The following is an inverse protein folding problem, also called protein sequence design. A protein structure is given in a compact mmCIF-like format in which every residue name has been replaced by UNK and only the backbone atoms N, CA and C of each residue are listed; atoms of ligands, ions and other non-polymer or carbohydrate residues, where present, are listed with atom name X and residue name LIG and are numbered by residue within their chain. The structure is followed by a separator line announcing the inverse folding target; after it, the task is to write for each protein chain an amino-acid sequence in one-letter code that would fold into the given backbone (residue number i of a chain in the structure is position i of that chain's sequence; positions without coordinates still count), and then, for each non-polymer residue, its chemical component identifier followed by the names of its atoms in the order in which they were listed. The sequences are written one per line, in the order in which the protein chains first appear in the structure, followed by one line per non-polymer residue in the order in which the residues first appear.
data_IF_223220833374
#
_entry.id   IF_223220833374
#
_cell.length_a   1.000
_cell.length_b   1.000
_cell.length_c   1.000
_cell.angle_alpha   90.00
_cell.angle_beta   90.00
_cell.angle_gamma   90.00
#
_symmetry.space_group_name_H-M   'P 1'
#
loop_
_entity.id
_entity.type
_entity.pdbx_description
1 polymer ?
#
# COMPACT_ATOMS: atom_id res chain seq x y z
N UNK A 1 -15.73 24.01 20.46
CA UNK A 1 -16.97 24.31 19.22
C UNK A 1 -16.91 23.58 17.97
N UNK A 2 -17.64 22.75 17.46
CA UNK A 2 -17.24 21.89 15.88
C UNK A 2 -18.10 22.93 15.12
N UNK A 3 -17.32 22.79 13.94
CA UNK A 3 -17.90 23.81 12.94
C UNK A 3 -17.20 22.62 11.65
N UNK A 4 -18.64 22.81 10.93
CA UNK A 4 -18.39 21.80 9.56
C UNK A 4 -18.29 22.71 7.93
N UNK A 5 -17.53 23.18 7.18
CA UNK A 5 -17.43 24.03 6.41
C UNK A 5 -18.29 22.94 5.04
N UNK A 6 -19.16 23.10 4.54
CA UNK A 6 -19.85 22.68 3.23
C UNK A 6 -20.64 23.67 1.85
N UNK A 7 -19.78 23.52 0.97
CA UNK A 7 -20.89 24.22 0.01
C UNK A 7 -20.62 25.67 0.28
N UNK A 8 -19.75 25.98 0.58
CA UNK A 8 -19.96 27.36 1.12
C UNK A 8 -20.52 27.62 2.50
N UNK A 9 -21.18 27.00 3.10
CA UNK A 9 -21.96 27.35 4.56
C UNK A 9 -21.19 27.01 5.47
N UNK A 10 -21.65 27.20 6.75
CA UNK A 10 -20.57 26.56 7.97
C UNK A 10 -21.56 26.06 8.88
N UNK A 11 -21.62 25.40 9.47
CA UNK A 11 -22.52 24.28 10.27
C UNK A 11 -21.52 24.43 11.94
N UNK A 12 -22.24 25.07 12.68
CA UNK A 12 -21.89 25.16 14.09
C UNK A 12 -22.51 23.77 15.20
N UNK A 13 -22.22 23.71 16.37
CA UNK A 13 -22.48 22.68 17.10
C UNK A 13 -24.17 23.18 17.54
N UNK A 14 -24.06 24.20 17.27
CA UNK A 14 -26.26 24.98 17.25
C UNK A 14 -27.10 23.73 16.13
N UNK A 15 -26.23 23.53 15.04
CA UNK A 15 -27.09 23.16 13.69
C UNK A 15 -26.53 21.54 13.69
N UNK A 16 -25.52 21.33 13.82
CA UNK A 16 -24.99 19.81 13.56
C UNK A 16 -25.86 19.04 15.28
N UNK A 17 -27.10 18.10 14.37
CA UNK A 17 -27.88 16.93 15.20
C UNK A 17 -27.07 15.67 15.45
N UNK A 18 -26.03 15.56 14.58
CA UNK A 18 -24.93 14.34 14.85
C UNK A 18 -24.25 14.25 14.28
N UNK A 19 -23.48 13.33 14.06
CA UNK A 19 -22.02 13.40 13.49
C UNK A 19 -20.97 12.36 13.76
N UNK A 20 -20.26 11.48 13.31
CA UNK A 20 -19.56 10.70 13.22
C UNK A 20 -18.06 10.91 12.28
N UNK A 21 -17.02 10.54 12.41
CA UNK A 21 -15.74 11.01 11.67
C UNK A 21 -14.77 9.90 11.94
N UNK A 22 -14.52 8.95 10.90
CA UNK A 22 -13.70 7.85 11.13
C UNK A 22 -12.36 8.35 10.24
N UNK A 23 -11.45 7.94 11.28
CA UNK A 23 -10.12 8.25 10.47
C UNK A 23 -9.22 6.64 10.49
N UNK A 24 -8.80 6.21 9.73
CA UNK A 24 -8.02 5.04 9.59
C UNK A 24 -6.77 4.84 8.86
N UNK A 25 -5.53 4.43 9.27
CA UNK A 25 -4.27 3.91 8.58
C UNK A 25 -4.14 2.93 8.60
N UNK A 26 -3.68 2.36 7.78
CA UNK A 26 -2.65 1.71 6.97
C UNK A 26 -0.90 1.51 8.06
N UNK A 27 -0.65 1.47 8.90
CA UNK A 27 0.35 1.73 9.26
C UNK A 27 1.59 1.55 8.49
N UNK A 28 1.16 0.10 7.71
CA UNK A 28 2.21 -0.59 7.05
C UNK A 28 2.11 -0.22 5.69
N UNK A 29 1.30 0.63 5.49
CA UNK A 29 0.59 1.21 4.25
C UNK A 29 0.23 -0.10 3.00
N UNK A 30 -0.27 -1.05 3.62
CA UNK A 30 -0.70 -2.32 2.37
C UNK A 30 -2.02 -2.55 1.52
N UNK A 31 -2.46 -0.65 2.63
CA UNK A 31 -3.81 -0.44 1.99
C UNK A 31 -4.07 1.11 2.16
N UNK A 32 -4.30 1.67 1.34
CA UNK A 32 -4.82 3.28 1.52
C UNK A 32 -6.31 3.41 1.68
N UNK A 33 -6.71 3.56 3.35
CA UNK A 33 -8.25 3.09 3.70
C UNK A 33 -9.13 4.85 3.65
N UNK A 34 -10.15 4.46 3.10
CA UNK A 34 -11.10 5.33 2.91
C UNK A 34 -11.53 6.21 4.12
N UNK A 35 -10.99 6.86 4.82
CA UNK A 35 -11.90 7.72 5.96
C UNK A 35 -13.32 8.38 5.79
N UNK A 36 -13.78 8.60 6.62
CA UNK A 36 -15.45 9.07 6.32
C UNK A 36 -15.91 10.05 7.43
N UNK A 37 -16.47 10.70 6.57
CA UNK A 37 -17.39 11.84 8.12
C UNK A 37 -19.08 11.60 6.80
N UNK A 38 -19.88 11.82 8.46
CA UNK A 38 -20.92 11.56 7.98
C UNK A 38 -21.68 12.56 9.00
N UNK A 39 -22.62 13.35 9.05
CA UNK A 39 -23.22 14.21 9.62
C UNK A 39 -24.36 14.56 9.12
N UNK A 40 -25.31 15.08 9.92
CA UNK A 40 -26.62 15.11 10.05
C UNK A 40 -26.73 16.95 10.85
N UNK A 41 -27.37 17.60 9.77
CA UNK A 41 -27.77 19.17 10.32
C UNK A 41 -29.30 19.86 10.36
N UNK A 42 -29.58 20.98 11.02
CA UNK A 42 -31.05 20.91 11.24
C UNK A 42 -30.65 22.34 10.08
N UNK A 43 -31.38 22.49 9.31
CA UNK A 43 -32.31 23.85 8.39
C UNK A 43 -33.38 23.26 8.13
N UNK A 44 -33.82 25.14 8.00
CA UNK A 44 -34.66 25.79 7.13
C UNK A 44 -34.73 26.09 5.96
N UNK A 45 -33.80 26.06 5.62
CA UNK A 45 -33.21 26.42 4.29
C UNK A 45 -33.07 25.06 3.09
N UNK A 46 -34.20 24.43 2.23
CA UNK A 46 -34.24 23.98 1.41
C UNK A 46 -33.22 23.34 0.37
N UNK A 47 -32.47 24.66 0.22
CA UNK A 47 -31.15 24.53 -0.37
C UNK A 47 -30.02 24.07 0.09
N UNK A 48 -29.83 23.27 1.17
CA UNK A 48 -29.15 22.54 2.05
C UNK A 48 -28.56 21.32 1.23
N UNK A 49 -29.89 20.82 0.39
CA UNK A 49 -29.74 19.35 -0.34
C UNK A 49 -29.22 19.97 -1.31
N UNK A 50 -28.70 20.95 -2.14
CA UNK A 50 -28.07 21.20 -3.31
C UNK A 50 -26.58 20.77 -3.17
N UNK A 51 -25.85 20.08 -3.99
CA UNK A 51 -24.02 19.74 -3.67
C UNK A 51 -23.48 19.36 -4.76
N UNK A 52 -22.28 19.38 -5.24
CA UNK A 52 -21.27 18.97 -6.39
C UNK A 52 -20.75 18.09 -5.64
N UNK A 53 -20.51 16.78 -6.25
CA UNK A 53 -20.02 15.69 -6.10
C UNK A 53 -18.24 15.69 -5.88
N UNK A 54 -17.94 15.38 -4.66
CA UNK A 54 -16.36 15.72 -4.55
C UNK A 54 -16.02 17.32 -4.53
N UNK A 55 -16.97 18.02 -3.87
CA UNK A 55 -16.63 19.18 -2.84
C UNK A 55 -16.04 18.79 -1.43
N UNK A 56 -15.24 20.08 -1.53
CA UNK A 56 -14.69 20.10 0.31
C UNK A 56 -15.48 20.03 1.10
N UNK A 57 -15.73 19.27 2.25
CA UNK A 57 -15.92 19.39 3.73
C UNK A 57 -15.15 19.24 4.78
N UNK A 58 -14.56 20.31 5.35
CA UNK A 58 -13.70 20.92 6.05
C UNK A 58 -14.49 20.82 7.55
N UNK A 59 -13.71 19.51 8.15
CA UNK A 59 -14.43 19.51 9.66
C UNK A 59 -12.94 20.48 10.43
N UNK A 60 -13.81 21.36 11.26
CA UNK A 60 -12.70 21.88 12.34
C UNK A 60 -13.23 21.82 13.76
N UNK A 61 -12.43 22.19 14.85
CA UNK A 61 -12.34 21.80 16.44
C UNK A 61 -12.20 23.34 16.64
N UNK A 62 -12.86 23.95 17.32
CA UNK A 62 -12.10 25.73 18.13
C UNK A 62 -11.19 26.28 17.15
N UNK A 63 -11.70 26.61 15.81
CA UNK A 63 -11.34 26.93 14.93
C UNK A 63 -9.44 26.42 14.05
N UNK A 64 -9.61 25.47 14.69
CA UNK A 64 -8.37 24.53 14.18
C UNK A 64 -8.81 23.27 13.22
N UNK A 65 -8.88 23.69 11.83
CA UNK A 65 -9.00 22.77 10.55
C UNK A 65 -8.48 20.89 11.48
N UNK A 66 -9.31 19.85 11.53
CA UNK A 66 -8.90 19.16 11.67
C UNK A 66 -9.03 18.04 10.94
N UNK A 67 -9.32 17.79 9.72
CA UNK A 67 -9.63 17.07 8.37
C UNK A 67 -10.62 17.70 7.21
N UNK A 68 -9.92 17.42 6.07
CA UNK A 68 -10.63 17.82 4.61
C UNK A 68 -11.41 16.18 4.28
N UNK A 69 -12.70 16.24 3.92
CA UNK A 69 -13.30 15.55 2.85
C UNK A 69 -13.80 15.87 1.83
N UNK A 70 -14.72 15.19 1.06
CA UNK A 70 -14.98 15.24 -0.24
C UNK A 70 -16.58 14.92 0.04
N UNK A 71 -17.89 15.97 -0.38
CA UNK A 71 -18.69 15.45 -0.57
C UNK A 71 -19.13 14.41 -1.52
N UNK A 72 -20.10 13.01 -0.70
CA UNK A 72 -20.67 12.04 -1.63
C UNK A 72 -21.72 12.13 -2.07
N UNK A 73 -22.87 12.23 -1.02
CA UNK A 73 -24.21 12.27 -1.01
C UNK A 73 -24.60 13.21 -0.39
N UNK A 74 -26.02 13.75 -0.20
CA UNK A 74 -26.86 14.56 0.93
C UNK A 74 -28.45 14.09 1.03
N UNK A 75 -28.84 13.27 1.72
CA UNK A 75 -30.26 13.08 1.91
C UNK A 75 -31.24 13.81 2.99
N UNK A 76 -32.52 14.11 2.48
CA UNK A 76 -33.36 14.95 3.84
C UNK A 76 -34.36 13.55 4.63
N UNK A 77 -33.78 13.48 5.94
CA UNK A 77 -33.96 12.41 6.99
C UNK A 77 -35.51 12.90 7.28
N UNK A 78 -35.78 14.42 7.56
CA UNK A 78 -37.27 14.97 7.93
C UNK A 78 -37.33 16.43 7.21
N UNK A 79 -37.90 16.96 7.26
CA UNK A 79 -38.66 18.28 7.33
C UNK A 79 -37.74 18.90 7.23
N UNK A 80 -36.63 19.01 8.47
CA UNK A 80 -35.29 20.07 8.53
C UNK A 80 -33.66 19.54 8.67
N UNK A 81 -34.01 17.87 9.11
CA UNK A 81 -32.97 17.65 9.15
C UNK A 81 -32.15 17.11 7.67
N UNK A 82 -31.00 17.08 7.24
CA UNK A 82 -29.98 16.82 6.36
C UNK A 82 -29.03 15.93 7.03
N UNK A 83 -28.86 14.46 6.03
CA UNK A 83 -27.78 14.13 5.86
C UNK A 83 -26.85 14.30 5.31
N UNK A 84 -25.13 13.87 5.72
CA UNK A 84 -23.96 14.36 4.66
C UNK A 84 -23.40 13.45 4.41
N UNK A 85 -22.65 12.75 3.65
CA UNK A 85 -22.01 11.65 3.77
C UNK A 85 -20.54 12.09 2.63
N UNK A 86 -19.41 12.20 3.35
CA UNK A 86 -18.29 12.45 2.31
C UNK A 86 -17.12 11.33 2.85
N UNK A 87 -16.36 11.69 2.12
CA UNK A 87 -14.80 10.70 1.66
C UNK A 87 -13.34 11.12 1.98
N UNK A 88 -12.27 10.97 2.66
CA UNK A 88 -11.36 11.53 2.18
C UNK A 88 -11.06 11.22 0.97
N UNK A 89 -9.63 11.53 0.60
CA UNK A 89 -9.18 12.07 -0.53
C UNK A 89 -8.65 10.76 -1.14
N UNK A 90 -8.60 9.73 -0.06
CA UNK A 90 -8.37 8.29 -0.71
C UNK A 90 -9.67 7.81 -1.67
N UNK A 91 -10.54 8.18 -1.04
CA UNK A 91 -12.24 7.54 -1.75
C UNK A 91 -12.41 9.06 -3.11
N UNK A 92 -11.83 9.92 -2.97
CA UNK A 92 -11.83 10.18 -4.80
C UNK A 92 -11.33 9.64 -5.35
N UNK A 93 -9.65 9.24 -5.07
CA UNK A 93 -9.44 8.84 -5.82
C UNK A 93 -9.65 6.78 -6.39
N UNK A 94 -10.44 6.43 -5.62
CA UNK A 94 -11.21 5.18 -5.72
C UNK A 94 -11.96 5.04 -7.00
N UNK A 95 -12.42 6.58 -7.44
CA UNK A 95 -13.56 6.44 -8.20
C UNK A 95 -12.88 6.02 -9.97
N UNK A 96 -11.63 6.39 -9.94
CA UNK A 96 -10.88 6.31 -11.00
C UNK A 96 -9.95 4.70 -11.44
N UNK A 97 -9.81 4.43 -12.58
CA UNK A 97 -9.06 3.67 -13.07
C UNK A 97 -7.24 4.41 -13.48
N UNK A 98 -6.71 3.28 -12.54
CA UNK A 98 -5.26 3.93 -13.55
C UNK A 98 -4.63 2.34 -14.41
N UNK A 99 -4.25 3.02 -15.27
CA UNK A 99 -3.76 1.39 -16.05
C UNK A 99 -2.27 1.01 -15.84
N UNK A 100 -1.54 1.46 -14.91
CA UNK A 100 -0.64 0.64 -14.40
C UNK A 100 0.69 0.76 -15.62
N UNK A 101 1.69 -0.09 -15.33
CA UNK A 101 2.75 -0.35 -16.46
C UNK A 101 4.20 -1.07 -15.48
N UNK A 102 4.95 -1.50 -16.56
CA UNK A 102 6.35 -1.58 -15.75
C UNK A 102 7.45 -0.42 -15.41
N UNK A 103 7.96 -0.54 -14.18
CA UNK A 103 8.81 0.58 -14.29
C UNK A 103 10.28 0.29 -13.83
N UNK A 104 11.26 0.59 -14.06
CA UNK A 104 12.29 0.48 -14.01
C UNK A 104 13.50 1.73 -13.93
N UNK A 105 12.79 2.37 -12.78
CA UNK A 105 13.74 3.44 -12.12
C UNK A 105 13.02 4.55 -12.33
N UNK A 106 11.54 4.94 -12.57
CA UNK A 106 11.14 6.03 -12.53
C UNK A 106 11.01 6.38 -11.17
N UNK A 107 11.20 7.56 -10.81
CA UNK A 107 11.26 8.41 -9.52
C UNK A 107 9.48 7.73 -9.15
N UNK A 108 9.72 7.89 -7.80
CA UNK A 108 8.20 8.22 -6.58
C UNK A 108 7.62 9.16 -6.91
N UNK A 109 8.73 10.71 -7.57
CA UNK A 109 7.69 12.18 -7.48
C UNK A 109 6.63 11.34 -8.97
N UNK A 110 7.53 11.14 -10.27
CA UNK A 110 6.85 11.11 -11.84
C UNK A 110 5.95 10.20 -11.66
N UNK A 111 5.65 8.92 -10.80
CA UNK A 111 5.09 8.12 -10.55
C UNK A 111 3.60 8.01 -9.77
N UNK A 112 3.71 9.24 -8.99
CA UNK A 112 2.56 9.82 -8.26
C UNK A 112 1.88 11.01 -8.61
N UNK A 113 2.64 11.51 -9.59
CA UNK A 113 2.04 12.60 -10.31
C UNK A 113 1.16 12.14 -11.57
N UNK A 114 1.84 11.03 -11.91
CA UNK A 114 0.64 9.96 -12.87
C UNK A 114 -0.59 9.78 -12.62
N UNK A 115 -0.22 8.87 -11.27
CA UNK A 115 -1.35 8.15 -10.57
C UNK A 115 -2.18 9.26 -10.30
N UNK A 116 -1.78 10.18 -9.74
CA UNK A 116 -2.73 11.38 -8.84
C UNK A 116 -2.93 12.56 -10.02
N UNK A 117 -2.96 12.22 -10.94
CA UNK A 117 -3.35 13.06 -12.09
C UNK A 117 -4.80 14.26 -11.74
N UNK A 118 -4.64 15.21 -11.97
CA UNK A 118 -5.82 15.98 -11.72
C UNK A 118 -6.43 16.25 -10.32
N UNK A 119 -5.51 15.17 -9.25
CA UNK A 119 -5.48 15.70 -7.76
C UNK A 119 -4.39 15.95 -7.26
N UNK A 120 -4.29 17.11 -6.35
CA UNK A 120 -3.24 18.39 -6.30
C UNK A 120 -2.64 17.47 -5.08
N UNK A 121 -1.25 16.57 -4.97
CA UNK A 121 -0.61 16.10 -4.23
C UNK A 121 0.95 16.20 -4.43
N UNK A 122 1.23 16.73 -3.11
CA UNK A 122 3.23 17.17 -3.15
C UNK A 122 3.72 15.92 -2.92
N UNK A 123 4.98 15.41 -2.89
CA UNK A 123 6.03 14.46 -2.79
C UNK A 123 6.72 14.90 -1.63
N UNK A 124 7.21 14.92 -0.22
CA UNK A 124 8.49 15.13 0.54
C UNK A 124 9.55 14.72 -0.38
N UNK A 125 10.38 15.67 -0.39
CA UNK A 125 12.07 15.82 -0.86
C UNK A 125 12.95 14.51 -0.70
N UNK A 126 12.33 14.08 0.88
CA UNK A 126 13.42 12.63 0.90
C UNK A 126 12.55 11.58 0.63
N UNK A 127 11.31 11.10 -0.16
CA UNK A 127 10.94 10.03 -0.86
C UNK A 127 10.62 10.41 -2.08
N UNK A 128 10.76 11.63 -2.67
CA UNK A 128 11.06 12.15 -4.25
C UNK A 128 11.61 11.55 -5.18
N UNK A 129 12.96 11.19 -5.28
CA UNK A 129 13.60 10.47 -5.65
C UNK A 129 13.90 9.14 -5.67
N UNK A 130 13.33 8.34 -4.95
CA UNK A 130 13.07 6.78 -4.74
C UNK A 130 13.00 6.72 -5.80
N UNK A 131 13.59 5.37 -6.53
CA UNK A 131 13.33 4.69 -7.78
C UNK A 131 12.57 3.65 -7.76
N UNK A 132 11.34 3.11 -8.46
CA UNK A 132 10.89 1.78 -8.39
C UNK A 132 10.98 1.13 -9.62
N UNK A 133 10.84 0.40 -9.60
CA UNK A 133 11.12 -1.20 -10.00
C UNK A 133 9.81 -2.37 -9.97
N UNK A 134 9.61 -2.88 -11.05
CA UNK A 134 8.21 -3.28 -10.62
C UNK A 134 7.41 -3.55 -11.56
N UNK A 135 6.27 -3.66 -11.14
CA UNK A 135 4.96 -4.02 -12.03
C UNK A 135 3.85 -3.13 -11.97
N UNK A 136 2.66 -2.35 -11.74
CA UNK A 136 1.74 -2.36 -11.43
C UNK A 136 0.49 -2.58 -12.13
N UNK A 137 -0.23 -3.61 -12.06
CA UNK A 137 -1.66 -3.99 -12.75
C UNK A 137 -2.27 -2.96 -12.92
N UNK A 138 -3.66 -2.98 -14.03
CA UNK A 138 -4.49 -2.08 -13.99
C UNK A 138 -5.40 -2.25 -12.61
N UNK A 139 -5.17 -1.12 -11.93
CA UNK A 139 -6.27 -0.82 -10.75
C UNK A 139 -6.95 0.61 -10.03
N UNK A 140 -7.61 0.78 -9.59
CA UNK A 140 -8.16 1.91 -8.99
C UNK A 140 -6.68 2.84 -8.38
N UNK A 141 -6.76 3.96 -8.68
CA UNK A 141 -5.89 5.02 -8.32
C UNK A 141 -5.54 4.92 -6.89
N UNK A 142 -6.44 4.62 -5.88
CA UNK A 142 -6.14 4.21 -4.63
C UNK A 142 -5.27 3.28 -4.68
N UNK A 143 -5.79 2.10 -4.77
CA UNK A 143 -4.81 1.24 -4.72
C UNK A 143 -3.39 0.65 -5.51
N UNK A 144 -3.02 2.06 -6.21
CA UNK A 144 -1.78 1.85 -6.88
C UNK A 144 -1.06 3.15 -6.50
N UNK A 145 -1.88 3.99 -5.49
CA UNK A 145 -0.99 4.60 -4.77
C UNK A 145 -0.75 3.58 -3.97
N UNK A 146 -1.65 2.87 -3.06
CA UNK A 146 -1.14 2.06 -1.80
C UNK A 146 0.01 0.69 -2.09
N UNK A 147 0.25 0.22 -3.38
CA UNK A 147 1.22 -0.05 -3.76
C UNK A 147 2.74 0.83 -3.74
N UNK A 148 2.99 2.19 -4.11
CA UNK A 148 3.56 3.13 -4.45
C UNK A 148 4.08 2.80 -2.91
N UNK A 149 3.41 3.42 -1.71
CA UNK A 149 3.13 3.58 -0.46
C UNK A 149 4.08 2.38 0.23
N UNK A 150 3.35 1.49 0.06
CA UNK A 150 3.77 0.38 0.73
C UNK A 150 5.23 -0.08 0.22
N UNK A 151 5.61 0.20 -1.07
CA UNK A 151 6.78 -0.11 -1.53
C UNK A 151 8.02 0.99 -0.90
N UNK A 152 7.50 2.14 -0.61
CA UNK A 152 8.55 2.99 -0.19
C UNK A 152 8.61 3.51 1.42
N UNK A 153 7.88 2.16 2.34
CA UNK A 153 7.80 2.91 3.71
C UNK A 153 6.88 4.45 3.98
N UNK A 154 6.02 4.59 2.68
CA UNK A 154 5.62 5.86 3.08
C UNK A 154 4.19 5.94 3.25
N UNK A 155 3.01 7.01 3.71
CA UNK A 155 2.18 7.49 4.00
C UNK A 155 1.71 8.57 3.06
N UNK A 156 0.22 8.82 2.89
CA UNK A 156 -0.76 9.61 1.93
C UNK A 156 -1.17 10.78 3.46
N UNK A 157 -0.46 11.55 3.65
CA UNK A 157 -0.92 12.31 4.93
C UNK A 157 -1.75 14.09 4.38
N UNK A 158 -2.36 14.42 5.43
CA UNK A 158 -3.23 15.89 5.06
C UNK A 158 -2.48 16.90 5.89
N UNK A 159 -1.50 17.68 5.72
CA UNK A 159 -1.35 18.71 6.70
C UNK A 159 -2.43 19.86 7.38
N UNK A 160 -1.96 20.51 8.23
CA UNK A 160 -3.33 21.37 8.99
C UNK A 160 -3.35 22.66 7.76
N UNK A 161 -3.24 22.40 6.78
CA UNK A 161 -3.88 23.61 5.84
C UNK A 161 -4.60 22.84 5.02
N UNK A 162 -5.13 21.86 4.72
CA UNK A 162 -5.67 20.69 3.95
C UNK A 162 -4.70 20.47 2.68
N UNK A 163 -3.27 20.60 2.98
CA UNK A 163 -2.34 20.17 1.80
C UNK A 163 -2.35 18.65 2.01
N UNK A 164 -2.21 17.84 0.36
CA UNK A 164 -1.96 16.41 0.89
C UNK A 164 -0.62 16.20 0.43
N UNK A 165 0.07 15.49 0.53
CA UNK A 165 1.57 14.73 0.92
C UNK A 165 1.81 13.31 0.99
N UNK A 166 2.29 13.17 -0.10
CA UNK A 166 3.75 11.77 0.27
C UNK A 166 4.60 11.96 1.40
N UNK A 167 4.66 11.02 2.50
CA UNK A 167 5.75 11.67 2.88
C UNK A 167 5.92 9.97 4.35
N UNK A 168 6.99 10.47 4.99
CA UNK A 168 7.03 8.98 6.16
C UNK A 168 6.01 9.39 7.07
N UNK A 169 5.69 8.34 7.96
CA UNK A 169 5.36 8.56 9.08
C UNK A 169 6.03 9.21 10.18
N UNK A 170 5.88 10.03 10.97
CA UNK A 170 6.69 10.68 11.96
C UNK A 170 6.94 9.56 13.16
N UNK A 171 8.39 9.49 13.20
CA UNK A 171 8.77 8.32 14.40
C UNK A 171 8.21 9.05 15.93
N UNK A 172 8.59 10.16 16.29
CA UNK A 172 8.32 11.52 17.50
C UNK A 172 7.39 11.41 18.16
N UNK A 173 7.35 10.94 19.10
CA UNK A 173 5.96 11.18 20.18
C UNK A 173 5.54 12.92 20.38
N UNK A 174 4.18 12.87 19.13
CA UNK A 174 3.25 13.89 19.70
C UNK A 174 2.30 14.14 20.73
N UNK A 175 2.33 13.45 21.42
CA UNK A 175 1.10 13.38 23.00
C UNK A 175 1.72 12.34 23.75
N UNK A 176 0.73 12.86 25.14
CA UNK A 176 0.94 11.54 26.23
C UNK A 176 -0.43 11.64 26.79
N UNK A 177 -1.27 10.62 26.57
CA UNK A 177 -2.75 10.40 26.94
C UNK A 177 -2.55 9.91 28.56
N UNK A 178 -2.56 10.37 29.40
CA UNK A 178 -2.72 10.02 31.15
C UNK A 178 -3.74 9.25 31.28
N UNK A 179 -3.63 8.61 32.56
CA UNK A 179 -4.85 7.60 32.94
C UNK A 179 -6.32 8.64 33.04
N UNK A 180 -6.11 10.01 33.67
CA UNK A 180 -7.26 10.74 33.34
C UNK A 180 -8.24 11.68 31.96
N UNK A 181 -7.06 11.30 31.24
CA UNK A 181 -7.83 11.66 29.68
C UNK A 181 -8.11 9.83 29.32
N UNK A 182 -8.42 8.95 29.53
CA UNK A 182 -8.30 7.77 29.44
C UNK A 182 -10.07 7.18 30.01
N UNK A 183 -11.48 6.81 29.35
CA UNK A 183 -12.48 5.79 29.99
C UNK A 183 -11.76 5.30 30.91
N UNK A 184 -12.51 5.04 31.68
CA UNK A 184 -12.81 3.18 31.97
C UNK A 184 -13.16 1.61 31.20
N UNK A 185 -13.63 2.51 29.91
CA UNK A 185 -14.40 1.14 28.99
C UNK A 185 -13.23 0.65 28.22
N UNK A 186 -11.81 0.92 28.43
CA UNK A 186 -10.77 0.53 27.70
C UNK A 186 -10.62 -1.36 27.51
N UNK A 187 -10.38 -1.58 26.58
CA UNK A 187 -9.80 -2.84 26.13
C UNK A 187 -8.40 -3.55 25.78
N UNK A 188 -8.19 -4.12 25.98
CA UNK A 188 -6.55 -4.39 25.69
C UNK A 188 -6.89 -5.59 24.22
N UNK A 189 -6.52 -5.82 23.02
CA UNK A 189 -6.54 -6.99 21.93
C UNK A 189 -5.49 -7.66 21.90
N UNK A 190 -5.47 -8.88 21.86
CA UNK A 190 -4.22 -9.35 21.61
C UNK A 190 -4.04 -10.24 20.29
N UNK A 191 -2.75 -10.25 19.68
CA UNK A 191 -2.73 -10.93 18.56
C UNK A 191 -1.63 -11.72 18.47
N UNK A 192 -1.34 -12.88 17.71
CA UNK A 192 -0.03 -13.76 18.14
C UNK A 192 0.95 -12.78 17.12
N UNK A 193 2.32 -12.77 17.43
CA UNK A 193 2.92 -11.92 16.71
C UNK A 193 3.82 -13.11 15.54
N UNK A 194 4.23 -12.46 14.83
CA UNK A 194 4.50 -13.31 13.60
C UNK A 194 6.01 -13.59 13.97
N UNK A 195 6.18 -15.06 13.53
CA UNK A 195 8.08 -15.63 13.81
C UNK A 195 8.65 -15.34 12.59
N UNK A 196 8.13 -15.77 11.28
CA UNK A 196 8.87 -15.15 10.36
C UNK A 196 7.89 -14.39 9.61
N UNK A 197 8.58 -13.30 8.73
CA UNK A 197 8.06 -12.39 7.87
C UNK A 197 8.80 -12.74 6.37
N UNK A 198 8.03 -13.21 5.34
CA UNK A 198 8.94 -13.36 4.18
C UNK A 198 7.78 -12.42 3.09
N UNK A 199 8.85 -11.32 2.39
CA UNK A 199 8.04 -10.57 1.12
C UNK A 199 8.96 -11.18 0.01
N UNK A 200 8.06 -11.50 -0.90
CA UNK A 200 8.47 -11.99 -2.65
C UNK A 200 8.82 -10.60 -3.12
N UNK A 201 10.39 -10.62 -3.27
CA UNK A 201 10.67 -9.76 -4.43
C UNK A 201 10.52 -10.14 -5.56
N UNK A 202 10.40 -9.06 -6.65
CA UNK A 202 9.77 -9.25 -8.43
C UNK A 202 10.17 -8.81 -8.61
N UNK A 203 10.38 -9.17 -9.59
CA UNK A 203 11.59 -9.08 -11.21
C UNK A 203 11.13 -9.16 -12.75
N UNK A 204 11.04 -8.27 -13.55
CA UNK A 204 10.21 -8.09 -14.50
C UNK A 204 11.41 -8.19 -16.00
N UNK A 205 11.78 -8.86 -16.64
CA UNK A 205 12.70 -8.52 -17.49
C UNK A 205 12.12 -8.77 -19.23
N UNK A 206 12.39 -8.07 -20.32
CA UNK A 206 11.71 -8.30 -21.98
C UNK A 206 11.86 -9.76 -21.69
N UNK A 207 11.05 -10.39 -22.47
CA UNK A 207 10.85 -11.95 -22.63
C UNK A 207 10.58 -11.82 -24.71
N UNK A 208 11.49 -13.44 -25.03
CA UNK A 208 10.87 -13.26 -26.39
C UNK A 208 9.64 -14.16 -26.69
N UNK A 209 8.89 -14.72 -25.75
CA UNK A 209 7.63 -15.11 -26.48
C UNK A 209 7.04 -14.36 -26.45
N UNK A 210 6.22 -14.80 -27.98
CA UNK A 210 4.81 -13.42 -28.80
C UNK A 210 3.71 -14.38 -28.07
N UNK A 211 2.59 -13.55 -27.86
CA UNK A 211 1.37 -13.67 -28.03
C UNK A 211 0.66 -12.82 -28.49
N UNK A 212 -0.81 -13.68 -28.96
CA UNK A 212 -1.90 -12.96 -28.99
C UNK A 212 -2.49 -12.53 -27.88
N UNK A 213 -2.58 -11.22 -27.90
CA UNK A 213 -3.54 -9.90 -27.04
C UNK A 213 -4.76 -10.17 -27.51
N UNK A 214 -5.00 -9.74 -29.00
CA UNK A 214 -6.64 -9.73 -29.31
C UNK A 214 -6.73 -10.11 -30.51
N UNK A 215 -7.96 -10.75 -30.98
CA UNK A 215 -8.11 -11.20 -32.34
C UNK A 215 -9.83 -10.75 -33.07
N UNK A 216 -9.99 -9.93 -33.35
CA UNK A 216 -11.17 -9.42 -34.15
C UNK A 216 -11.56 -7.72 -34.72
N UNK A 217 -12.67 -7.41 -34.16
CA UNK A 217 -13.06 -6.34 -34.92
C UNK A 217 -13.09 -4.89 -33.56
N UNK A 218 -12.54 -3.76 -34.08
CA UNK A 218 -12.38 -2.78 -33.06
C UNK A 218 -12.97 -1.59 -33.56
N UNK A 219 -13.24 -0.47 -32.56
CA UNK A 219 -13.83 0.30 -33.24
C UNK A 219 -12.83 1.44 -32.28
N UNK A 220 -12.54 2.54 -32.80
CA UNK A 220 -11.60 3.41 -32.64
C UNK A 220 -11.95 4.33 -30.57
N UNK A 221 -11.24 4.22 -30.25
CA UNK A 221 -10.50 4.55 -29.38
C UNK A 221 -10.78 3.40 -28.13
N UNK A 222 -11.66 2.11 -28.39
CA UNK A 222 -11.37 0.54 -27.96
C UNK A 222 -10.27 0.49 -27.10
N UNK A 223 -9.80 0.05 -26.26
CA UNK A 223 -9.36 -0.11 -24.90
C UNK A 223 -9.34 -1.55 -25.06
N UNK A 224 -8.03 -2.39 -25.23
CA UNK A 224 -7.38 -3.50 -25.46
C UNK A 224 -6.71 -3.61 -24.17
N UNK A 225 -7.11 -4.85 -22.95
CA UNK A 225 -5.98 -4.38 -21.42
C UNK A 225 -5.91 -6.53 -21.67
N UNK A 226 -5.01 -6.34 -20.95
CA UNK A 226 -4.20 -7.74 -20.78
C UNK A 226 -4.12 -8.14 -19.35
N UNK A 227 -3.59 -9.14 -18.69
CA UNK A 227 -3.69 -9.51 -17.64
C UNK A 227 -2.31 -9.56 -16.95
N UNK A 228 -1.69 -9.78 -17.92
CA UNK A 228 -0.44 -9.55 -17.84
C UNK A 228 0.70 -8.59 -18.85
N UNK A 229 1.76 -8.14 -17.90
CA UNK A 229 2.77 -7.17 -18.81
C UNK A 229 3.15 -7.38 -20.10
N UNK A 230 3.05 -6.70 -20.97
CA UNK A 230 3.29 -6.90 -22.30
C UNK A 230 4.18 -5.97 -22.86
N UNK A 231 5.29 -6.40 -23.85
CA UNK A 231 5.90 -4.91 -24.66
C UNK A 231 5.78 -5.47 -26.17
N UNK A 232 6.35 -4.89 -27.13
CA UNK A 232 6.74 -4.64 -28.28
C UNK A 232 5.52 -5.12 -29.03
N UNK A 233 4.18 -4.22 -28.95
CA UNK A 233 3.38 -4.40 -29.17
C UNK A 233 2.98 -4.14 -30.74
N UNK A 234 2.32 -5.02 -31.71
CA UNK A 234 2.43 -5.20 -32.81
C UNK A 234 0.37 -5.37 -33.24
N UNK A 235 -0.28 -4.71 -34.18
CA UNK A 235 -1.24 -4.23 -33.98
C UNK A 235 -1.20 -4.55 -36.10
N UNK A 236 -1.87 -5.65 -37.01
CA UNK A 236 -2.63 -5.54 -37.98
C UNK A 236 -4.12 -5.43 -38.35
N UNK A 237 -4.47 -5.03 -39.50
CA UNK A 237 -5.85 -4.76 -39.64
C UNK A 237 -6.59 -3.47 -38.96
N UNK A 238 -5.95 -2.75 -38.07
CA UNK A 238 -5.76 -1.84 -37.36
C UNK A 238 -4.87 -1.15 -36.54
N UNK A 239 -4.54 0.12 -35.74
CA UNK A 239 -3.83 0.89 -35.40
C UNK A 239 -3.54 0.91 -34.11
N UNK A 240 -2.52 0.65 -33.62
CA UNK A 240 -2.54 1.02 -32.41
C UNK A 240 -2.70 2.97 -32.04
N UNK A 241 -3.25 3.59 -31.29
CA UNK A 241 -3.07 5.12 -30.75
C UNK A 241 -2.16 5.42 -29.76
N UNK A 242 -2.35 4.32 -28.80
CA UNK A 242 -1.89 5.02 -27.52
C UNK A 242 -1.27 3.28 -26.46
N UNK A 243 -0.91 2.97 -26.10
CA UNK A 243 -0.10 1.52 -25.09
C UNK A 243 0.64 1.74 -23.80
N UNK A 244 0.35 0.83 -23.43
CA UNK A 244 0.91 1.06 -22.03
C UNK A 244 1.58 -0.86 -22.33
N UNK A 245 2.40 -0.74 -20.87
CA UNK A 245 2.24 -2.53 -20.53
C UNK A 245 1.26 -3.41 -20.15
N UNK A 246 0.20 -2.81 -20.22
CA UNK A 246 -1.26 -3.55 -19.71
C UNK A 246 -2.36 -3.56 -20.45
N UNK A 247 -2.23 -2.16 -21.89
CA UNK A 247 -3.06 -1.95 -22.59
C UNK A 247 -2.81 -1.19 -23.80
N UNK A 248 -3.63 -1.23 -24.44
CA UNK A 248 -3.65 -1.07 -25.67
C UNK A 248 -5.03 0.16 -26.31
N UNK A 249 -4.79 1.19 -26.83
CA UNK A 249 -6.12 2.37 -26.87
C UNK A 249 -5.58 1.82 -29.06
N UNK A 250 -6.88 1.63 -29.48
CA UNK A 250 -6.87 1.40 -30.88
C UNK A 250 -7.57 2.19 -32.30
N UNK A 251 -7.49 1.82 -33.09
CA UNK A 251 -8.16 2.54 -34.57
C UNK A 251 -9.52 1.55 -34.86
N UNK A 252 -9.93 1.84 -35.41
CA UNK A 252 -11.45 0.87 -35.97
C UNK A 252 -10.83 -0.11 -37.07
N UNK A 253 -10.73 -1.33 -37.02
CA UNK A 253 -10.43 -2.08 -37.85
C UNK A 253 -10.79 -3.61 -37.82
N UNK A 254 -10.02 -4.30 -38.61
CA UNK A 254 -10.85 -5.79 -38.04
C UNK A 254 -9.06 -6.73 -37.97
N UNK A 255 -8.90 -7.32 -37.53
CA UNK A 255 -7.59 -7.69 -37.25
C UNK A 255 -6.81 -8.13 -35.62
N UNK A 256 -5.49 -8.67 -35.85
CA UNK A 256 -4.90 -8.92 -34.32
C UNK A 256 -3.99 -7.94 -33.96
N UNK A 257 -3.95 -8.22 -32.70
CA UNK A 257 -3.08 -7.59 -31.79
C UNK A 257 -1.82 -8.62 -30.75
N UNK A 258 -0.73 -8.42 -31.56
CA UNK A 258 0.03 -9.30 -30.79
C UNK A 258 1.13 -8.72 -29.85
N UNK A 259 1.69 -8.87 -28.93
CA UNK A 259 2.82 -8.53 -27.69
C UNK A 259 3.67 -9.71 -27.56
N UNK A 260 4.94 -9.73 -26.54
CA UNK A 260 5.87 -10.11 -26.25
C UNK A 260 5.74 -10.36 -24.76
N UNK A 261 5.22 -11.36 -24.11
CA UNK A 261 5.45 -11.26 -22.00
C UNK A 261 6.93 -10.98 -21.60
N UNK A 262 6.64 -10.33 -20.95
CA UNK A 262 7.62 -10.13 -19.54
C UNK A 262 8.30 -11.12 -18.92
N UNK A 263 8.98 -11.49 -18.86
CA UNK A 263 9.47 -12.84 -17.49
C UNK A 263 9.25 -12.51 -16.51
N UNK A 264 8.54 -12.80 -15.64
CA UNK A 264 8.55 -12.96 -14.35
C UNK A 264 9.39 -13.93 -13.25
N UNK A 265 9.72 -13.01 -12.64
CA UNK A 265 10.78 -13.97 -11.57
C UNK A 265 10.42 -13.55 -10.15
N UNK A 266 10.55 -14.16 -8.94
CA UNK A 266 10.17 -14.04 -7.58
C UNK A 266 11.52 -14.63 -6.29
N UNK A 267 12.03 -13.76 -5.69
CA UNK A 267 12.91 -14.24 -5.09
C UNK A 267 11.84 -13.77 -3.52
N UNK A 268 11.98 -14.90 -1.98
CA UNK A 268 11.90 -14.66 -0.76
C UNK A 268 12.80 -14.07 -0.37
N UNK A 269 12.64 -13.06 0.66
CA UNK A 269 13.34 -12.46 1.41
C UNK A 269 12.71 -11.61 3.04
N UNK A 270 13.35 -12.67 3.66
CA UNK A 270 12.97 -12.36 5.40
C UNK A 270 13.14 -11.64 6.03
N UNK A 271 12.39 -10.98 6.65
CA UNK A 271 12.58 -9.53 7.96
C UNK A 271 13.74 -10.32 8.81
N UNK A 272 14.19 -9.11 9.55
CA UNK A 272 15.14 -9.09 10.55
C UNK A 272 14.14 -8.38 12.07
N UNK A 273 14.35 -9.13 12.44
CA UNK A 273 13.65 -8.84 13.95
C UNK A 273 14.68 -7.39 14.62
N UNK A 274 14.00 -6.03 14.81
CA UNK A 274 15.01 -5.72 16.08
C UNK A 274 14.66 -6.13 17.17
N UNK A 275 13.60 -6.09 17.56
CA UNK A 275 13.08 -6.67 18.89
C UNK A 275 13.14 -8.72 19.21
N UNK A 276 13.85 -8.93 19.93
CA UNK A 276 13.28 -10.45 20.50
C UNK A 276 12.22 -10.39 21.26
N UNK A 277 11.26 -10.59 21.08
CA UNK A 277 10.13 -11.25 22.05
C UNK A 277 10.09 -13.17 21.40
N UNK A 278 10.00 -13.69 22.74
CA UNK A 278 9.23 -14.91 23.17
C UNK A 278 8.36 -15.39 22.25
N UNK A 279 8.16 -15.80 21.05
CA UNK A 279 7.21 -16.46 20.20
C UNK A 279 6.94 -17.52 20.76
N UNK A 280 5.99 -17.87 21.73
CA UNK A 280 5.43 -19.03 22.17
C UNK A 280 5.19 -20.23 20.87
N UNK A 281 5.04 -20.96 21.31
CA UNK A 281 5.11 -22.52 20.03
C UNK A 281 3.79 -22.64 19.11
N UNK A 282 3.53 -21.51 18.90
CA UNK A 282 1.97 -21.13 17.97
C UNK A 282 2.94 -19.81 16.82
N UNK A 283 3.40 -20.69 15.78
CA UNK A 283 4.56 -20.00 14.57
C UNK A 283 3.02 -19.33 13.90
N UNK A 284 2.92 -18.16 13.89
CA UNK A 284 2.45 -17.32 12.90
C UNK A 284 3.46 -17.08 11.57
N UNK A 285 3.14 -16.80 10.20
CA UNK A 285 3.93 -16.45 9.38
C UNK A 285 2.63 -15.74 8.54
N UNK A 286 3.75 -14.47 8.20
CA UNK A 286 3.40 -13.62 7.41
C UNK A 286 3.96 -13.68 5.85
N UNK A 287 3.22 -13.95 5.11
CA UNK A 287 3.99 -14.27 3.55
C UNK A 287 3.25 -12.49 2.92
N UNK A 288 3.83 -11.89 2.10
CA UNK A 288 3.36 -11.17 0.75
C UNK A 288 3.83 -10.98 -0.21
N UNK A 289 3.17 -11.28 -1.16
CA UNK A 289 2.96 -11.99 -2.10
C UNK A 289 3.02 -10.98 -3.70
N UNK A 290 1.93 -10.30 -3.27
CA UNK A 290 1.18 -9.54 -4.85
C UNK A 290 1.79 -8.13 -4.41
N UNK A 291 2.39 -7.83 -3.49
CA UNK A 291 3.29 -6.48 -3.48
C UNK A 291 4.35 -6.40 -4.81
N UNK A 292 3.46 -6.25 -5.79
CA UNK A 292 5.10 -6.25 -7.20
C UNK A 292 5.60 -5.47 -7.53
N UNK A 293 5.88 -3.49 -6.49
CA UNK A 293 6.88 -2.99 -7.03
C UNK A 293 7.82 -3.88 -5.95
N UNK A 294 7.80 -4.17 -4.85
CA UNK A 294 9.04 -4.70 -4.52
C UNK A 294 9.93 -5.51 -5.02
N UNK A 295 11.07 -5.06 -5.18
CA UNK A 295 12.05 -5.31 -6.37
C UNK A 295 13.38 -5.48 -5.28
N UNK A 296 14.45 -5.72 -5.87
CA UNK A 296 15.92 -5.78 -5.46
C UNK A 296 16.70 -4.51 -4.72
N UNK A 297 15.49 -3.58 -4.94
CA UNK A 297 15.76 -2.18 -4.68
C UNK A 297 15.28 -1.73 -3.27
N UNK A 298 14.30 -2.06 -2.54
CA UNK A 298 13.29 -1.78 -1.19
C UNK A 298 13.32 -3.18 -0.76
N UNK A 299 13.50 -4.39 -1.39
CA UNK A 299 12.63 -5.94 -0.56
C UNK A 299 13.40 -5.62 1.14
N UNK A 300 14.63 -5.58 1.41
CA UNK A 300 14.94 -5.38 2.38
C UNK A 300 14.12 -4.59 3.29
N UNK A 301 14.11 -3.03 3.19
CA UNK A 301 13.49 -2.19 3.87
C UNK A 301 12.04 -2.74 3.70
N UNK A 302 11.24 -3.20 3.30
CA UNK A 302 9.62 -3.62 3.37
C UNK A 302 9.76 -4.76 4.36
N UNK A 303 10.79 -5.46 4.19
CA UNK A 303 10.59 -6.98 5.10
C UNK A 303 10.75 -6.45 6.44
N UNK A 304 11.91 -5.66 6.86
CA UNK A 304 12.57 -5.72 8.02
C UNK A 304 11.60 -4.76 9.12
N UNK A 305 10.36 -3.58 7.98
CA UNK A 305 9.44 -3.02 8.75
C UNK A 305 8.10 -3.90 9.10
N UNK A 306 8.13 -4.74 7.99
CA UNK A 306 6.72 -5.84 8.50
C UNK A 306 7.50 -6.67 9.35
N UNK A 307 8.09 -6.96 9.71
CA UNK A 307 8.94 -7.61 10.97
C UNK A 307 8.37 -6.93 12.14
N UNK A 308 9.22 -5.71 12.22
CA UNK A 308 9.32 -4.89 13.25
C UNK A 308 7.78 -4.71 13.51
N UNK A 309 6.65 -4.06 12.68
CA UNK A 309 5.32 -4.26 13.00
C UNK A 309 3.88 -5.50 13.21
N UNK A 310 4.96 -6.90 12.72
CA UNK A 310 4.13 -8.25 13.24
C UNK A 310 4.68 -8.71 14.03
N UNK A 311 6.17 -8.07 15.05
CA UNK A 311 6.30 -7.95 16.28
C UNK A 311 5.78 -7.60 17.41
N UNK A 312 4.85 -6.52 17.20
CA UNK A 312 3.93 -6.25 18.07
C UNK A 312 2.26 -7.09 18.23
N UNK A 313 2.19 -7.18 19.47
CA UNK A 313 0.81 -8.43 19.38
C UNK A 313 0.01 -7.55 20.27
N UNK A 314 -0.22 -6.49 20.86
CA UNK A 314 -0.99 -5.68 21.67
C UNK A 314 -1.39 -4.52 20.82
N UNK A 315 -2.65 -4.61 21.55
CA UNK A 315 -3.34 -2.75 20.93
C UNK A 315 -4.57 -2.36 22.03
N UNK A 316 -4.00 -1.06 22.32
CA UNK A 316 -5.46 -0.38 23.11
C UNK A 316 -6.49 0.06 22.35
N UNK A 317 -7.62 -0.51 23.23
CA UNK A 317 -8.80 0.43 22.65
C UNK A 317 -9.42 1.05 23.38
N UNK A 318 -9.83 2.50 23.73
CA UNK A 318 -9.81 3.55 24.44
C UNK A 318 -10.38 4.04 24.19
N UNK A 319 -11.54 4.84 25.25
CA UNK A 319 -12.00 5.87 24.83
C UNK A 319 -11.40 7.29 25.17
N UNK A 320 -10.94 8.16 24.07
CA UNK A 320 -10.20 9.16 24.91
C UNK A 320 -10.58 10.51 24.29
N UNK A 321 -10.06 11.77 25.23
CA UNK A 321 -10.28 12.74 24.77
C UNK A 321 -9.75 13.72 23.65
N UNK A 322 -10.29 13.75 22.71
CA UNK A 322 -9.79 14.01 21.07
C UNK A 322 -8.79 15.04 21.19
N UNK A 323 -7.79 15.83 20.48
CA UNK A 323 -7.00 16.71 20.65
C UNK A 323 -6.02 16.84 19.45
N UNK A 324 -6.94 16.47 18.21
CA UNK A 324 -6.25 16.80 16.70
C UNK A 324 -5.34 15.29 16.57
N UNK A 325 -5.46 14.19 17.77
CA UNK A 325 -4.81 13.38 17.17
C UNK A 325 -5.00 12.70 15.84
N UNK A 326 -4.15 12.08 14.88
CA UNK A 326 -4.02 11.31 13.65
C UNK A 326 -4.09 9.99 13.50
N UNK A 327 -4.22 8.89 12.83
CA UNK A 327 -3.85 7.68 12.60
C UNK A 327 -2.39 8.08 11.58
N UNK A 328 -1.79 7.17 12.99
CA UNK A 328 -0.31 6.74 12.15
C UNK A 328 0.67 7.70 13.39
N UNK A 329 0.05 8.86 14.20
CA UNK A 329 0.83 9.40 15.59
C UNK A 329 1.31 8.29 16.61
N UNK A 330 2.41 8.64 17.02
CA UNK A 330 3.01 7.85 17.65
C UNK A 330 2.77 8.97 19.24
N UNK A 331 2.46 7.71 20.11
CA UNK A 331 1.79 8.51 21.49
C UNK A 331 2.35 7.73 22.63
N UNK A 332 2.51 8.21 24.03
CA UNK A 332 2.97 7.88 24.95
C UNK A 332 1.30 7.45 25.73
N UNK A 333 1.17 6.01 25.68
CA UNK A 333 -0.45 6.30 26.80
C UNK A 333 -0.11 5.18 27.84
N UNK A 334 -1.26 5.62 28.42
CA UNK A 334 -1.33 5.10 29.88
C UNK A 334 -2.47 3.42 29.47
N UNK A 335 -1.41 2.41 29.88
CA UNK A 335 -1.99 0.81 29.60
C UNK A 335 -3.30 0.69 30.67
N UNK A 336 -4.09 0.60 30.91
CA UNK A 336 -5.16 0.60 31.20
C UNK A 336 -5.24 -0.96 32.47
N UNK A 337 -4.32 -2.21 32.44
CA UNK A 337 -4.38 -2.73 33.23
C UNK A 337 -2.83 -3.21 34.05
N UNK A 338 -2.04 -2.39 33.50
CA UNK A 338 -0.64 -2.21 33.86
C UNK A 338 -0.08 -0.87 34.50
N UNK A 339 -1.05 -0.29 34.40
CA UNK A 339 -1.05 0.41 35.04
C UNK A 339 0.35 1.86 34.62
N UNK A 340 1.27 1.24 33.26
CA UNK A 340 2.43 1.72 32.98
C UNK A 340 2.05 2.78 32.02
N UNK A 341 3.06 3.77 31.65
CA UNK A 341 3.04 4.26 30.60
C UNK A 341 3.72 3.47 29.45
N UNK A 342 2.50 3.43 27.91
CA UNK A 342 3.54 2.63 26.96
C UNK A 342 3.91 3.56 25.90
N UNK A 343 4.55 3.02 24.61
CA UNK A 343 4.84 3.73 23.69
C UNK A 343 3.59 3.19 22.32
N UNK A 344 2.58 4.23 22.01
CA UNK A 344 1.51 3.58 21.04
C UNK A 344 1.87 3.99 19.26
N UNK A 345 1.08 3.66 18.71
CA UNK A 345 0.96 4.52 17.34
C UNK A 345 -0.36 3.87 17.24
N UNK A 346 -1.10 5.00 17.09
CA UNK A 346 -2.49 4.83 16.53
C UNK A 346 -3.25 4.11 15.27
N UNK A 347 -3.64 3.01 15.37
CA UNK A 347 -4.49 2.61 13.56
C UNK A 347 -5.45 3.68 13.51
N UNK A 348 -6.38 3.86 14.38
CA UNK A 348 -7.84 4.40 14.06
C UNK A 348 -8.62 5.19 15.21
N UNK A 349 -9.14 5.60 14.77
CA UNK A 349 -10.04 6.97 15.15
C UNK A 349 -11.73 6.87 15.05
N UNK A 350 -12.43 6.98 15.82
CA UNK A 350 -13.57 7.21 15.91
C UNK A 350 -14.41 8.02 16.37
N UNK A 351 -14.29 9.45 16.01
CA UNK A 351 -14.99 10.81 16.95
C UNK A 351 -16.39 11.01 16.39
N UNK A 352 -16.80 11.37 17.57
CA UNK A 352 -18.62 11.37 17.88
C UNK A 352 -18.37 12.97 17.98
N UNK A 353 -19.12 13.67 16.88
CA UNK A 353 -19.28 15.12 16.86
C UNK A 353 -20.30 15.81 17.34
N UNK A 354 -20.51 15.14 19.12
CA UNK A 354 -21.02 15.81 20.37
C UNK A 354 -20.58 16.68 21.34
N UNK A 355 -20.93 17.75 21.17
CA UNK A 355 -19.82 18.91 22.38
C UNK A 355 -18.82 18.87 22.49
N UNK A 356 -18.62 17.71 23.78
CA UNK A 356 -16.83 17.28 23.75
C UNK A 356 -16.59 16.26 22.71
N UNK A 357 -15.40 16.33 22.07
CA UNK A 357 -14.96 15.48 21.03
C UNK A 357 -14.23 14.47 22.26
N UNK A 358 -14.92 13.57 21.75
CA UNK A 358 -14.52 11.79 22.14
C UNK A 358 -14.24 11.00 20.83
N UNK A 359 -13.10 10.48 21.11
CA UNK A 359 -12.73 9.76 20.06
C UNK A 359 -12.14 7.77 20.79
N UNK A 360 -13.21 7.13 20.22
CA UNK A 360 -12.71 5.76 20.35
C UNK A 360 -11.58 5.24 19.82
N UNK A 361 -10.30 5.25 20.40
CA UNK A 361 -9.02 5.28 19.73
C UNK A 361 -8.80 3.52 19.59
N UNK A 362 -8.09 3.17 18.17
CA UNK A 362 -6.68 1.84 18.68
C UNK A 362 -6.00 2.44 18.38
N UNK A 363 -4.80 1.74 18.74
CA UNK A 363 -3.01 2.12 19.23
C UNK A 363 -2.81 0.51 18.85
N UNK A 364 -2.10 0.39 18.45
CA UNK A 364 -1.00 -0.40 18.41
C UNK A 364 0.23 -0.04 19.23
N UNK A 365 0.56 -1.12 20.77
CA UNK A 365 1.73 -1.03 21.37
C UNK A 365 2.54 -1.27 21.04
N UNK A 366 4.31 -0.73 21.13
CA UNK A 366 5.09 -1.05 21.24
C UNK A 366 5.74 -0.67 19.25
N UNK A 367 5.35 -0.55 18.90
CA UNK A 367 5.71 0.34 16.99
C UNK A 367 5.88 1.34 17.04
N UNK A 368 6.61 1.40 16.29
CA UNK A 368 6.83 3.06 15.91
C UNK A 368 7.06 3.14 14.72
N UNK A 369 6.71 3.85 13.98
CA UNK A 369 6.59 4.19 12.39
C UNK A 369 8.47 4.27 12.17
N UNK A 370 9.24 3.76 11.04
CA UNK A 370 10.88 3.79 11.04
C UNK A 370 10.67 5.53 10.06
N UNK A 371 11.88 5.84 10.90
CA UNK A 371 12.00 7.21 10.21
C UNK A 371 13.01 7.09 8.49
N UNK A 372 12.01 7.63 7.30
CA UNK A 372 12.24 7.26 6.43
C UNK A 372 13.53 7.46 5.88
N UNK A 373 13.75 8.95 6.47
CA UNK A 373 15.03 8.80 6.21
C UNK A 373 16.63 7.96 6.46
N UNK A 374 16.05 7.51 7.37
CA UNK A 374 17.22 6.01 7.67
C UNK A 374 17.11 5.13 7.06
N UNK A 375 15.94 4.90 5.94
CA UNK A 375 16.03 3.68 5.35
C UNK A 375 16.58 3.61 3.82
N UNK A 376 17.67 2.92 3.92
CA UNK A 376 18.20 2.78 2.54
C UNK A 376 17.99 1.82 1.44
N UNK A 377 17.41 2.86 0.65
CA UNK A 377 17.03 2.32 -0.65
C UNK A 377 17.95 2.61 -2.15
N UNK A 378 17.91 1.12 -2.85
CA UNK A 378 18.94 1.43 -3.82
C UNK A 378 18.64 1.51 -4.93
N UNK A 379 19.40 2.87 -5.83
CA UNK A 379 18.78 3.81 -7.03
C UNK A 379 18.91 2.60 -8.33
N UNK A 380 19.87 1.82 -8.17
CA UNK A 380 19.43 0.75 -9.14
C UNK A 380 20.03 -0.81 -8.99
N UNK A 381 19.88 -1.43 -9.76
CA UNK A 381 19.95 -3.39 -9.86
C UNK A 381 20.93 -3.56 -11.20
N UNK A 382 21.59 -4.42 -11.13
CA UNK A 382 22.40 -5.32 -12.53
C UNK A 382 22.35 -6.45 -11.86
N UNK A 383 21.78 -7.63 -13.09
CA UNK A 383 21.80 -8.91 -13.36
C UNK A 383 23.05 -9.30 -14.15
N UNK A 384 23.82 -10.13 -13.16
CA UNK A 384 25.01 -11.06 -14.22
C UNK A 384 24.73 -12.42 -14.32
N UNK A 385 24.06 -12.54 -15.67
CA UNK A 385 24.36 -14.43 -15.90
C UNK A 385 25.41 -15.05 -16.35
N UNK A 386 26.52 -14.39 -16.40
CA UNK A 386 27.88 -15.25 -16.55
C UNK A 386 28.96 -15.39 -15.26
N UNK A 387 30.00 -16.03 -15.73
CA UNK A 387 31.73 -15.25 -15.09
C UNK A 387 32.08 -14.26 -15.35
N UNK A 388 32.40 -13.37 -14.89
CA UNK A 388 33.35 -12.27 -15.22
C UNK A 388 33.82 -11.69 -13.83
N UNK A 389 34.51 -10.35 -14.22
CA UNK A 389 34.77 -9.11 -13.24
C UNK A 389 33.25 -7.87 -13.37
N UNK A 390 32.80 -8.00 -12.12
CA UNK A 390 32.14 -6.82 -12.43
C UNK A 390 32.70 -5.15 -12.24
N UNK A 391 32.54 -4.17 -11.97
CA UNK A 391 32.91 -2.99 -11.79
C UNK A 391 31.74 -2.09 -11.20
N UNK A 392 31.87 -1.72 -9.98
CA UNK A 392 30.79 -0.64 -9.44
C UNK A 392 30.68 0.56 -10.18
N UNK A 393 29.55 0.98 -10.46
CA UNK A 393 29.22 2.24 -11.30
C UNK A 393 30.12 3.36 -10.31
N UNK A 394 30.32 3.95 -11.40
CA UNK A 394 31.23 5.40 -11.08
C UNK A 394 30.31 6.54 -9.97
N UNK A 395 30.81 6.49 -8.88
CA UNK A 395 30.09 7.30 -7.70
C UNK A 395 29.36 6.25 -6.77
N UNK A 396 29.22 5.01 -6.96
CA UNK A 396 28.88 4.19 -6.57
C UNK A 396 29.29 4.18 -4.37
N UNK A 397 27.85 4.03 -3.56
CA UNK A 397 28.82 4.22 -1.94
C UNK A 397 28.69 2.94 -1.62
N UNK A 398 27.27 2.40 -1.40
CA UNK A 398 27.33 1.39 -1.04
C UNK A 398 26.23 0.23 -2.43
N UNK A 399 27.02 -1.06 -1.64
CA UNK A 399 26.40 -2.13 -2.75
C UNK A 399 26.02 -3.84 -2.13
N UNK A 400 24.94 -3.91 -2.52
CA UNK A 400 24.64 -5.44 -2.08
C UNK A 400 25.01 -6.33 -3.05
N UNK A 401 25.76 -7.62 -2.85
CA UNK A 401 25.50 -8.45 -3.63
C UNK A 401 24.71 -9.67 -3.60
N UNK A 402 23.58 -10.31 -4.76
CA UNK A 402 23.10 -11.33 -4.04
C UNK A 402 23.25 -12.44 -4.60
N UNK A 403 23.85 -13.92 -4.74
CA UNK A 403 24.35 -14.49 -5.62
C UNK A 403 23.86 -16.05 -5.69
N UNK A 404 22.75 -16.10 -6.65
CA UNK A 404 21.80 -17.43 -6.66
C UNK A 404 22.51 -18.40 -7.14
N UNK A 405 22.92 -19.85 -6.63
CA UNK A 405 23.09 -21.19 -7.17
C UNK A 405 22.38 -21.74 -8.18
N UNK A 406 22.52 -22.50 -9.12
CA UNK A 406 21.90 -23.00 -9.92
C UNK A 406 21.58 -24.48 -9.29
N UNK A 407 20.44 -25.03 -9.43
CA UNK A 407 19.59 -25.77 -8.71
C UNK A 407 20.35 -27.29 -9.34
N UNK A 408 20.78 -28.38 -8.85
CA UNK A 408 21.18 -29.21 -8.75
C UNK A 408 19.69 -30.08 -10.02
N UNK A 409 20.37 -31.11 -10.83
CA UNK A 409 19.66 -31.46 -11.65
C UNK A 409 18.81 -33.10 -10.92
N UNK A 410 17.98 -33.12 -11.32
CA UNK A 410 16.71 -34.11 -10.88
C UNK A 410 18.04 -35.73 -11.27
N UNK A 411 17.57 -36.62 -10.25
CA UNK A 411 17.85 -37.79 -10.23
C UNK A 411 17.36 -38.38 -11.31
N UNK A 412 17.94 -39.45 -12.70
CA UNK A 412 16.84 -40.07 -13.61
C UNK A 412 16.24 -40.78 -12.93
N UNK A 413 14.77 -40.71 -13.80
CA UNK A 413 13.78 -41.85 -13.30
C UNK A 413 14.37 -43.43 -13.32
N UNK A 414 13.81 -44.19 -12.58
CA UNK A 414 14.22 -45.73 -12.56
C UNK A 414 13.83 -45.97 -13.47
N UNK A 415 14.64 -46.94 -14.60
CA UNK A 415 14.02 -47.93 -15.52
C UNK A 415 13.10 -48.92 -15.99
N UNK A 416 11.95 -48.68 -16.45
CA UNK A 416 10.96 -49.47 -15.86
C UNK A 416 11.03 -51.40 -16.72
N UNK A 417 10.22 -52.25 -15.76
CA UNK A 417 10.86 -53.21 -15.89
C UNK A 417 10.60 -53.89 -17.00
N UNK A 418 11.55 -54.70 -17.17
CA UNK A 418 11.71 -55.49 -18.76
C UNK A 418 10.58 -56.36 -18.95
N UNK A 419 9.91 -56.40 -20.02
CA UNK A 419 8.70 -57.50 -20.46
C UNK A 419 8.86 -58.76 -19.88
N UNK A 420 8.16 -59.49 -18.89
CA UNK A 420 8.11 -60.77 -18.75
C UNK A 420 6.83 -61.48 -19.04
N UNK A 421 6.24 -62.04 -19.50
CA UNK A 421 4.87 -62.75 -20.46
C UNK A 421 4.00 -61.89 -20.17
N UNK A 422 2.80 -62.46 -20.52
CA UNK A 422 1.61 -61.91 -20.55
C UNK A 422 0.99 -60.39 -19.90
N UNK A 423 1.64 -59.89 -19.17
CA UNK A 423 1.07 -58.84 -18.58
C UNK A 423 2.19 -57.93 -18.45
N UNK A 424 2.15 -56.70 -18.71
CA UNK A 424 3.05 -55.73 -19.32
C UNK A 424 3.37 -55.22 -17.90
N UNK A 425 4.66 -54.80 -18.02
CA UNK A 425 5.50 -54.34 -17.42
C UNK A 425 5.41 -53.40 -16.52
N UNK A 426 5.62 -52.99 -15.25
CA UNK A 426 4.84 -51.44 -14.47
C UNK A 426 6.06 -50.54 -15.01
N UNK A 427 5.83 -49.48 -15.16
CA UNK A 427 6.76 -48.23 -15.27
C UNK A 427 7.48 -48.10 -14.17
N UNK A 428 8.69 -47.54 -14.34
CA UNK A 428 9.42 -46.80 -13.88
C UNK A 428 9.59 -45.90 -12.57
N UNK A 429 9.65 -45.42 -11.48
CA UNK A 429 9.25 -44.54 -10.45
C UNK A 429 10.07 -43.09 -11.18
N UNK A 430 9.29 -42.21 -11.14
CA UNK A 430 10.09 -41.12 -11.54
C UNK A 430 11.30 -40.71 -10.45
N UNK A 431 11.80 -40.16 -11.76
CA UNK A 431 13.39 -39.54 -10.68
C UNK A 431 13.22 -38.55 -9.27
N UNK A 432 14.00 -38.34 -8.09
CA UNK A 432 13.40 -37.19 -7.43
C UNK A 432 14.08 -36.32 -7.88
N UNK A 433 13.29 -34.50 -7.69
CA UNK A 433 13.43 -33.42 -7.87
C UNK A 433 14.77 -33.26 -7.25
N UNK A 434 15.60 -32.13 -8.26
CA UNK A 434 16.65 -31.66 -8.24
C UNK A 434 16.68 -30.57 -6.91
N UNK A 435 17.65 -30.64 -6.18
CA UNK A 435 17.39 -29.45 -4.45
C UNK A 435 17.94 -28.28 -5.39
N UNK A 436 17.51 -27.34 -4.91
CA UNK A 436 17.15 -25.75 -5.18
C UNK A 436 18.55 -25.37 -4.89
N UNK A 437 18.96 -23.71 -5.97
CA UNK A 437 20.04 -23.49 -5.66
C UNK A 437 20.53 -22.34 -4.08
N UNK A 438 21.36 -22.61 -3.56
CA UNK A 438 22.11 -21.81 -2.48
C UNK A 438 21.71 -20.23 -2.76
N UNK A 439 21.49 -19.43 -1.99
CA UNK A 439 21.67 -18.05 -2.10
C UNK A 439 22.27 -17.39 -1.23
N UNK A 440 23.58 -16.73 -1.96
CA UNK A 440 24.03 -16.27 -0.49
C UNK A 440 24.26 -14.48 -0.86
N UNK A 441 24.27 -13.98 0.22
CA UNK A 441 24.37 -12.45 0.06
C UNK A 441 25.52 -11.76 0.97
N UNK A 442 25.98 -10.60 0.41
CA UNK A 442 27.02 -9.84 0.73
C UNK A 442 26.66 -8.89 0.38
N UNK A 443 26.78 -7.58 1.66
CA UNK A 443 27.23 -6.67 1.40
C UNK A 443 28.20 -5.95 1.47
N UNK A 444 28.04 -4.94 0.35
CA UNK A 444 29.49 -4.07 0.09
C UNK A 444 29.80 -2.62 0.63
N UNK A 445 30.32 -2.70 1.93
CA UNK A 445 30.43 -1.50 2.35
C UNK A 445 31.76 -0.64 1.74
N UNK A 446 32.02 0.48 1.09
CA UNK A 446 32.89 0.94 -0.02
C UNK A 446 33.00 1.13 -1.02
N UNK A 447 32.50 1.14 -1.83
CA UNK A 447 33.17 0.60 -3.40
C UNK A 447 33.53 1.93 -4.28
#
# INVERSE_FOLDING_TARGET
MNTIQCNGRMFDDDRIVSGECYIVRSLLASSLEVETLEFSVYSTDPTVSQFTVDSEVILSHNSQRLKTFFLQSVSRESKYIYRFEAVSAAGVLDKRDYYGGIYTGQTVRDVVADICKNFPVSVASNVAGIKLYGWLPISTRREALAQVLFAISAAFVEDATGSFTISGLSPEQVRVIPESETSQNSSIEYTSPAVDVIVLEHQYTEGPEEITLFEGTTTAGDIITFSEPCHSLVASGFTITEQGANYAIVSSGSGKLTGKKYVHSTREVKGKRTQTRDAGENESKIRVEEATLVSLVNSRAVADRLADYYACAERIVADVAYQADDAGDVLSQYHPYDGDMVQTCVESLDITLSGRLLAKMTSLVGYVPPDISQIEYYDTFEILTGSGIWTAPKGAKNGRAVLIGGGYTGLPGQDGGKPGGSTGAKGGEGGEGGQGGKIYQVELDEI
#
